data_IF_062472041741
#
_entry.id   IF_062472041741
#
_cell.length_a   1.000
_cell.length_b   1.000
_cell.length_c   1.000
_cell.angle_alpha   90.00
_cell.angle_beta   90.00
_cell.angle_gamma   90.00
#
_symmetry.space_group_name_H-M   'P 1'
#
loop_
_entity.id
_entity.type
_entity.pdbx_description
1 polymer ?
#
# COMPACT_ATOMS: atom_id res chain seq x y z
N UNK A 1 -9.27 -17.33 -33.98
CA UNK A 1 -8.68 -17.37 -32.70
C UNK A 1 -9.08 -16.38 -31.77
N UNK A 2 -10.11 -16.84 -30.76
CA UNK A 2 -10.74 -16.77 -29.55
C UNK A 2 -9.94 -15.29 -29.30
N UNK A 3 -10.42 -14.01 -29.77
CA UNK A 3 -9.77 -12.88 -28.76
C UNK A 3 -10.78 -13.06 -27.53
N UNK A 4 -10.59 -13.71 -26.26
CA UNK A 4 -10.46 -13.62 -25.03
C UNK A 4 -11.16 -11.74 -24.37
N UNK A 5 -12.07 -11.49 -24.89
CA UNK A 5 -12.24 -9.77 -24.57
C UNK A 5 -12.19 -9.93 -22.98
N UNK A 6 -10.99 -8.92 -22.80
CA UNK A 6 -10.39 -8.64 -21.33
C UNK A 6 -11.91 -8.41 -20.83
N UNK A 7 -11.81 -8.75 -19.54
CA UNK A 7 -13.15 -8.76 -18.59
C UNK A 7 -13.34 -7.31 -18.19
N UNK A 8 -12.79 -6.39 -17.92
CA UNK A 8 -12.92 -4.52 -17.84
C UNK A 8 -13.74 -4.64 -18.40
N UNK A 9 -13.71 -5.02 -20.01
CA UNK A 9 -14.62 -4.34 -21.25
C UNK A 9 -16.04 -4.50 -21.03
N UNK A 10 -16.55 -5.69 -20.12
CA UNK A 10 -18.01 -6.18 -19.82
C UNK A 10 -18.56 -5.69 -18.40
N UNK A 11 -17.36 -4.69 -17.36
CA UNK A 11 -18.25 -4.08 -16.48
C UNK A 11 -19.43 -3.31 -16.41
N UNK A 12 -20.44 -3.70 -15.70
CA UNK A 12 -21.74 -3.25 -15.57
C UNK A 12 -21.10 -2.28 -14.67
N UNK A 13 -21.76 -0.61 -14.65
CA UNK A 13 -21.25 0.05 -13.78
C UNK A 13 -22.64 0.06 -12.66
N UNK A 14 -22.58 0.11 -11.16
CA UNK A 14 -23.91 -0.15 -10.11
C UNK A 14 -23.42 1.10 -9.77
N UNK A 15 -22.44 1.98 -8.79
CA UNK A 15 -22.16 2.80 -8.41
C UNK A 15 -20.77 2.93 -7.88
N UNK A 16 -20.49 4.39 -7.54
CA UNK A 16 -19.22 4.95 -6.91
C UNK A 16 -18.58 4.62 -5.03
N UNK A 17 -17.73 4.12 -5.02
CA UNK A 17 -17.70 3.75 -3.82
C UNK A 17 -16.84 4.86 -3.29
N UNK A 18 -15.51 5.66 -4.39
CA UNK A 18 -14.86 6.38 -3.49
C UNK A 18 -14.44 7.41 -4.70
N UNK A 19 -14.32 8.70 -4.41
CA UNK A 19 -13.98 9.70 -5.57
C UNK A 19 -13.07 10.37 -4.76
N UNK A 20 -11.40 10.21 -5.30
CA UNK A 20 -10.27 11.09 -4.69
C UNK A 20 -9.82 12.01 -5.94
N UNK A 21 -10.33 13.43 -5.45
CA UNK A 21 -9.63 14.47 -6.48
C UNK A 21 -8.04 14.53 -6.80
N UNK A 22 -7.63 14.50 -5.20
CA UNK A 22 -6.28 14.94 -4.98
C UNK A 22 -5.76 13.65 -5.81
N UNK A 23 -5.88 12.63 -5.69
CA UNK A 23 -4.98 11.16 -6.07
C UNK A 23 -5.72 10.96 -7.88
N UNK A 24 -6.65 11.86 -8.35
CA UNK A 24 -7.18 11.82 -9.15
C UNK A 24 -7.30 10.34 -9.75
N UNK A 25 -8.21 10.00 -8.76
CA UNK A 25 -8.58 8.39 -8.68
C UNK A 25 -10.18 8.05 -8.38
N UNK A 26 -10.90 7.15 -8.91
CA UNK A 26 -12.05 6.65 -8.73
C UNK A 26 -11.81 5.03 -9.15
N UNK A 27 -13.32 4.61 -7.84
CA UNK A 27 -13.17 3.09 -7.55
C UNK A 27 -14.90 3.66 -7.89
N UNK A 28 -15.44 2.44 -8.38
CA UNK A 28 -16.59 1.71 -9.06
C UNK A 28 -16.82 0.15 -8.86
N UNK A 29 -17.91 0.54 -7.64
CA UNK A 29 -18.86 -0.94 -8.34
C UNK A 29 -19.54 -1.43 -9.00
N UNK A 30 -19.58 -2.98 -9.79
CA UNK A 30 -20.18 -3.03 -10.47
C UNK A 30 -20.51 -4.78 -10.78
N UNK A 31 -20.85 -5.30 -11.93
CA UNK A 31 -21.20 -6.45 -12.32
C UNK A 31 -20.17 -6.51 -13.52
N UNK A 32 -19.62 -8.24 -13.72
CA UNK A 32 -19.41 -8.86 -14.51
C UNK A 32 -19.87 -10.26 -14.31
N UNK A 33 -21.09 -10.91 -15.92
CA UNK A 33 -21.05 -12.08 -15.82
C UNK A 33 -21.77 -12.44 -14.51
N UNK A 34 -22.61 -11.26 -13.60
CA UNK A 34 -23.60 -11.18 -12.54
C UNK A 34 -22.66 -12.07 -11.34
N UNK A 35 -21.38 -11.39 -11.34
CA UNK A 35 -20.74 -11.91 -10.45
C UNK A 35 -20.17 -9.99 -9.81
N UNK A 36 -19.73 -9.64 -8.88
CA UNK A 36 -19.57 -8.53 -8.10
C UNK A 36 -18.11 -8.15 -8.89
N UNK A 37 -17.62 -6.93 -8.95
CA UNK A 37 -16.63 -6.50 -9.81
C UNK A 37 -16.04 -5.12 -8.92
N UNK A 38 -15.31 -4.67 -8.77
CA UNK A 38 -14.69 -3.61 -8.28
C UNK A 38 -13.43 -3.08 -9.39
N UNK A 39 -13.79 -1.71 -9.95
CA UNK A 39 -13.04 -1.32 -10.99
C UNK A 39 -12.54 0.01 -10.52
N UNK A 40 -10.93 -0.18 -10.28
CA UNK A 40 -10.02 1.36 -10.07
C UNK A 40 -9.88 1.96 -11.46
N UNK A 41 -10.06 3.60 -11.33
CA UNK A 41 -9.21 4.34 -12.34
C UNK A 41 -8.32 5.38 -12.35
N UNK A 42 -7.28 5.59 -12.11
CA UNK A 42 -6.31 6.08 -12.09
C UNK A 42 -6.02 6.95 -12.79
N UNK A 43 -5.70 8.38 -12.94
CA UNK A 43 -5.29 9.01 -14.33
C UNK A 43 -3.78 9.23 -14.13
N UNK A 44 -3.00 8.86 -15.24
CA UNK A 44 -1.93 8.69 -15.08
C UNK A 44 -1.04 9.75 -15.00
N UNK A 45 0.79 10.12 -14.85
CA UNK A 45 1.06 11.07 -14.58
C UNK A 45 1.71 11.86 -16.13
N UNK A 46 1.76 12.85 -16.16
CA UNK A 46 2.59 13.12 -17.33
C UNK A 46 4.39 12.47 -17.33
N UNK A 47 4.71 12.21 -18.58
CA UNK A 47 5.70 11.51 -19.06
C UNK A 47 7.02 12.95 -19.37
N UNK A 48 8.10 12.22 -18.91
CA UNK A 48 9.59 13.33 -18.76
C UNK A 48 9.54 13.87 -19.87
N UNK A 49 9.52 13.35 -21.35
CA UNK A 49 9.51 14.34 -22.57
C UNK A 49 8.11 14.71 -22.77
N UNK A 50 7.28 15.85 -22.28
CA UNK A 50 6.37 16.61 -23.21
C UNK A 50 6.41 17.57 -24.33
N UNK A 51 5.74 17.10 -24.76
CA UNK A 51 5.45 18.13 -26.51
C UNK A 51 4.10 19.05 -26.22
N UNK A 52 4.50 19.74 -25.96
CA UNK A 52 3.62 20.61 -25.41
C UNK A 52 2.25 20.85 -26.26
N UNK A 53 2.55 20.80 -27.76
CA UNK A 53 1.64 20.61 -29.28
C UNK A 53 0.70 19.07 -28.71
N UNK A 54 0.81 18.56 -28.05
CA UNK A 54 0.04 17.21 -28.10
C UNK A 54 -0.58 17.18 -26.30
N UNK A 55 -0.72 18.00 -25.74
CA UNK A 55 -1.03 18.22 -24.14
C UNK A 55 -2.57 19.40 -24.48
N UNK A 56 -1.86 20.38 -25.70
CA UNK A 56 -2.57 21.62 -25.73
C UNK A 56 -3.38 21.83 -27.26
N UNK A 57 -4.14 20.28 -27.45
CA UNK A 57 -5.06 20.32 -28.48
C UNK A 57 -6.57 21.05 -28.78
N UNK A 58 -6.80 21.21 -27.13
CA UNK A 58 -7.93 22.02 -27.56
C UNK A 58 -7.92 23.08 -26.07
N UNK A 59 -7.48 23.97 -26.15
CA UNK A 59 -7.50 25.06 -25.00
C UNK A 59 -8.64 25.35 -24.39
N UNK A 60 -9.29 25.74 -23.65
CA UNK A 60 -10.06 26.54 -23.03
C UNK A 60 -9.59 27.30 -21.94
N UNK A 61 -9.83 28.72 -21.63
CA UNK A 61 -9.23 29.53 -20.69
C UNK A 61 -10.52 30.00 -19.70
N UNK A 62 -10.27 29.78 -18.52
CA UNK A 62 -10.96 30.12 -17.42
C UNK A 62 -10.94 31.40 -17.17
N UNK A 63 -9.87 31.88 -16.77
CA UNK A 63 -9.72 33.27 -16.28
C UNK A 63 -7.82 33.80 -16.48
N UNK A 64 -7.61 34.92 -16.40
CA UNK A 64 -6.47 35.05 -16.59
C UNK A 64 -6.25 36.33 -15.31
N UNK A 65 -5.38 37.00 -14.92
CA UNK A 65 -5.08 38.34 -14.26
C UNK A 65 -3.49 38.32 -14.29
N UNK A 66 -3.25 39.42 -14.56
CA UNK A 66 -1.70 40.04 -15.34
C UNK A 66 -0.97 39.03 -15.84
N UNK A 67 -0.23 38.73 -15.01
CA UNK A 67 0.66 37.62 -15.66
C UNK A 67 0.40 35.80 -15.67
N UNK A 68 -0.60 35.48 -14.36
CA UNK A 68 -1.59 34.49 -14.39
C UNK A 68 -2.53 33.99 -16.02
N UNK A 69 -2.42 32.75 -15.83
CA UNK A 69 -3.05 32.51 -17.05
C UNK A 69 -4.05 31.08 -16.62
N UNK A 70 -5.08 30.34 -16.17
CA UNK A 70 -5.53 28.85 -16.13
C UNK A 70 -6.65 28.87 -16.93
N UNK A 71 -6.41 27.01 -17.49
CA UNK A 71 -7.43 26.86 -18.24
C UNK A 71 -7.79 25.80 -18.20
N UNK A 72 -8.16 25.13 -19.11
CA UNK A 72 -8.64 23.22 -19.10
C UNK A 72 -7.74 22.81 -20.91
N UNK A 73 -7.46 21.94 -21.06
CA UNK A 73 -7.12 21.06 -22.52
C UNK A 73 -7.53 20.29 -22.50
N UNK A 74 -7.87 19.56 -24.01
CA UNK A 74 -8.13 18.29 -24.06
C UNK A 74 -5.96 17.94 -24.51
N UNK A 75 -5.75 16.69 -24.05
CA UNK A 75 -4.51 16.05 -25.08
C UNK A 75 -4.81 14.69 -25.91
N UNK A 76 -4.25 15.31 -26.59
CA UNK A 76 -3.96 13.75 -27.51
C UNK A 76 -3.62 12.42 -26.70
N UNK A 77 -3.76 11.36 -26.75
CA UNK A 77 -3.82 10.11 -25.89
C UNK A 77 -3.31 9.02 -26.56
N UNK A 78 -2.44 7.96 -26.52
CA UNK A 78 -1.94 6.85 -27.17
C UNK A 78 -1.87 5.55 -26.23
N UNK A 79 -2.37 4.80 -26.05
CA UNK A 79 -2.26 3.31 -25.18
C UNK A 79 -1.39 2.91 -24.53
N UNK A 80 -0.03 2.96 -26.11
CA UNK A 80 0.98 2.26 -25.37
C UNK A 80 2.17 3.42 -24.91
N UNK A 81 1.95 4.68 -25.24
CA UNK A 81 3.10 5.91 -24.79
C UNK A 81 2.20 6.73 -23.78
N UNK A 82 1.32 6.95 -23.99
CA UNK A 82 0.53 8.23 -23.11
C UNK A 82 -0.73 7.66 -22.66
N UNK A 83 -1.12 6.74 -22.04
CA UNK A 83 -2.59 6.18 -21.57
C UNK A 83 -3.45 7.12 -20.89
N UNK A 84 -4.42 7.59 -21.18
CA UNK A 84 -5.30 8.37 -19.83
C UNK A 84 -5.23 8.24 -18.83
N UNK A 85 -5.59 6.87 -18.30
CA UNK A 85 -5.68 6.42 -16.95
C UNK A 85 -5.27 4.42 -16.49
N UNK A 86 -4.53 4.31 -15.83
CA UNK A 86 -4.25 3.63 -15.53
C UNK A 86 -5.64 2.09 -14.48
N UNK A 87 -6.38 1.32 -15.34
CA UNK A 87 -7.18 0.78 -14.57
C UNK A 87 -6.60 -0.64 -13.67
N UNK A 88 -7.75 -1.15 -12.21
CA UNK A 88 -7.35 -2.11 -12.15
C UNK A 88 -8.49 -2.89 -11.46
N UNK A 89 -8.40 -4.68 -11.34
CA UNK A 89 -9.92 -4.84 -11.35
C UNK A 89 -10.00 -5.69 -10.45
N UNK A 90 -10.81 -5.56 -9.90
CA UNK A 90 -11.15 -6.96 -8.39
C UNK A 90 -12.45 -7.86 -8.80
N UNK A 91 -11.98 -9.67 -9.50
CA UNK A 91 -13.17 -9.67 -9.91
C UNK A 91 -13.00 -11.22 -9.69
N UNK A 92 -13.48 -12.18 -9.35
CA UNK A 92 -14.80 -11.93 -8.65
C UNK A 92 -14.70 -10.79 -7.22
N UNK A 93 -15.47 -9.85 -6.99
CA UNK A 93 -15.22 -9.23 -5.58
C UNK A 93 -16.05 -9.76 -4.38
N UNK A 94 -15.40 -9.60 -3.40
CA UNK A 94 -16.19 -10.21 -1.92
C UNK A 94 -16.72 -8.88 -1.45
N UNK A 95 -17.68 -9.22 -0.49
CA UNK A 95 -18.16 -7.94 0.15
C UNK A 95 -17.04 -7.65 1.22
N UNK A 96 -15.84 -8.27 2.02
CA UNK A 96 -14.77 -7.24 1.90
C UNK A 96 -14.09 -6.62 1.45
N UNK A 97 -14.35 -7.00 -0.17
CA UNK A 97 -13.66 -6.36 -1.20
C UNK A 97 -14.33 -4.74 -1.38
N UNK A 98 -15.66 -4.89 -1.23
CA UNK A 98 -16.81 -4.05 -1.36
C UNK A 98 -16.31 -2.62 -0.21
N UNK A 99 -16.18 -3.26 0.95
CA UNK A 99 -15.96 -1.95 2.19
C UNK A 99 -14.69 -1.87 2.19
N UNK A 100 -13.86 -2.16 1.66
CA UNK A 100 -12.27 -1.40 1.70
C UNK A 100 -12.29 -0.29 1.00
N UNK A 101 -13.23 -0.44 -0.19
CA UNK A 101 -12.50 0.38 -1.58
C UNK A 101 -14.02 1.39 -0.52
N UNK A 102 -15.17 1.11 -0.18
CA UNK A 102 -16.11 2.29 0.06
C UNK A 102 -15.16 3.21 1.04
N UNK A 103 -15.81 4.81 0.60
CA UNK A 103 -15.22 5.71 1.39
C UNK A 103 -16.23 6.21 2.55
N UNK A 104 -15.43 6.27 3.66
CA UNK A 104 -16.26 5.83 5.08
C UNK A 104 -15.62 6.86 5.48
N UNK A 105 -16.01 7.53 6.70
CA UNK A 105 -15.55 8.21 7.87
C UNK A 105 -14.48 7.11 7.86
N UNK A 106 -13.22 8.20 8.78
CA UNK A 106 -12.29 7.83 9.37
C UNK A 106 -12.51 8.32 11.11
N UNK A 107 -12.24 7.24 11.56
CA UNK A 107 -11.56 8.11 13.17
C UNK A 107 -10.43 7.39 13.92
N UNK A 108 -10.09 8.66 14.94
CA UNK A 108 -8.43 7.60 15.11
C UNK A 108 -8.89 7.01 16.53
N UNK A 109 -8.18 5.49 16.19
CA UNK A 109 -8.83 4.42 17.45
C UNK A 109 -7.04 4.78 18.21
N UNK A 110 -7.39 4.20 19.58
CA UNK A 110 -6.34 4.54 20.87
C UNK A 110 -6.23 2.89 21.20
N UNK A 111 -5.84 1.77 20.74
CA UNK A 111 -5.75 0.76 20.56
C UNK A 111 -4.77 -0.03 21.72
N UNK A 112 -5.45 -0.14 22.86
CA UNK A 112 -4.46 -0.86 24.21
C UNK A 112 -4.70 -2.20 23.59
N UNK A 113 -3.35 -2.66 24.49
CA UNK A 113 -2.90 -4.12 24.49
C UNK A 113 -3.77 -5.02 24.91
N UNK A 114 -4.89 -4.65 25.51
CA UNK A 114 -6.22 -5.51 26.02
C UNK A 114 -6.72 -5.50 24.82
N UNK A 115 -7.19 -4.60 24.21
CA UNK A 115 -8.13 -4.52 23.03
C UNK A 115 -7.21 -4.91 21.78
N UNK A 116 -6.36 -5.15 21.78
CA UNK A 116 -5.40 -6.26 20.77
C UNK A 116 -6.04 -7.29 21.25
N UNK A 117 -5.79 -8.13 22.46
CA UNK A 117 -5.77 -9.22 22.74
C UNK A 117 -7.36 -9.76 22.59
N UNK A 118 -7.98 -9.01 22.98
CA UNK A 118 -9.63 -9.33 22.86
C UNK A 118 -10.55 -9.08 21.73
N UNK A 119 -9.90 -8.33 20.90
CA UNK A 119 -10.59 -7.77 19.58
C UNK A 119 -10.23 -8.39 18.48
N UNK A 120 -9.02 -7.30 18.02
CA UNK A 120 -8.03 -7.66 17.16
C UNK A 120 -7.27 -8.81 16.63
N UNK A 121 -6.77 -9.41 17.79
CA UNK A 121 -5.80 -10.96 17.72
C UNK A 121 -6.87 -12.06 17.10
N UNK A 122 -8.54 -11.97 17.92
CA UNK A 122 -9.20 -12.87 16.99
C UNK A 122 -9.88 -12.46 16.10
N UNK A 123 -9.51 -11.17 15.47
CA UNK A 123 -10.07 -11.06 14.26
C UNK A 123 -8.75 -11.47 13.63
N UNK A 124 -7.81 -11.42 13.48
CA UNK A 124 -6.69 -11.38 12.11
C UNK A 124 -6.70 -13.11 12.38
N UNK A 125 -6.44 -14.12 13.17
CA UNK A 125 -6.82 -15.31 12.94
C UNK A 125 -8.32 -15.75 12.02
N UNK A 126 -9.16 -14.83 12.12
CA UNK A 126 -10.32 -15.54 11.12
C UNK A 126 -10.08 -14.71 9.50
N UNK A 127 -8.69 -13.86 9.63
CA UNK A 127 -8.12 -13.73 8.14
C UNK A 127 -7.17 -13.87 8.02
N UNK A 128 -6.40 -15.12 8.30
CA UNK A 128 -5.75 -16.55 7.83
C UNK A 128 -6.44 -17.08 7.08
N UNK A 129 -5.39 -17.63 5.67
CA UNK A 129 -5.90 -18.60 4.76
C UNK A 129 -6.12 -18.08 3.83
N UNK A 130 -7.09 -18.41 2.79
CA UNK A 130 -7.30 -18.00 1.59
C UNK A 130 -7.18 -16.92 0.95
N UNK A 131 -7.20 -15.95 1.68
CA UNK A 131 -7.02 -14.30 2.01
C UNK A 131 -5.37 -13.97 1.98
N UNK A 132 -4.68 -14.53 1.99
CA UNK A 132 -2.91 -14.33 2.34
C UNK A 132 -2.79 -15.69 0.97
N UNK A 133 -3.13 -16.41 0.06
CA UNK A 133 -2.93 -17.36 -0.56
C UNK A 133 -2.13 -16.33 -2.17
N UNK A 134 -2.30 -15.31 -2.30
CA UNK A 134 -1.51 -14.41 -3.07
C UNK A 134 -0.05 -14.07 -2.41
N UNK A 135 0.14 -14.31 -1.37
CA UNK A 135 1.66 -13.94 -0.47
C UNK A 135 2.19 -15.39 -0.87
N UNK A 136 0.93 -16.31 -0.44
CA UNK A 136 1.83 -17.82 -0.36
C UNK A 136 2.35 -18.28 -1.75
N UNK A 137 1.44 -17.52 -2.83
CA UNK A 137 1.83 -17.57 -4.51
C UNK A 137 3.61 -17.09 -4.41
N UNK A 138 3.24 -16.12 -3.90
CA UNK A 138 4.81 -15.01 -4.69
C UNK A 138 5.79 -15.82 -3.94
N UNK A 139 5.57 -16.58 -2.90
CA UNK A 139 7.05 -16.66 -1.64
C UNK A 139 7.13 -18.29 -2.26
N UNK A 140 6.06 -19.03 -3.14
CA UNK A 140 6.37 -20.85 -2.54
C UNK A 140 5.62 -21.23 -4.26
N UNK A 141 5.09 -20.36 -4.82
CA UNK A 141 4.54 -21.08 -6.20
C UNK A 141 5.35 -20.29 -7.14
N UNK A 142 6.13 -19.16 -7.16
CA UNK A 142 6.83 -18.55 -8.33
C UNK A 142 5.88 -17.54 -8.90
N UNK A 143 4.93 -17.08 -8.32
CA UNK A 143 3.64 -16.26 -8.91
C UNK A 143 4.84 -14.79 -9.08
N UNK A 144 4.84 -14.14 -10.45
CA UNK A 144 5.40 -12.83 -10.07
C UNK A 144 6.97 -13.04 -9.99
N UNK A 145 7.37 -14.59 -10.37
CA UNK A 145 8.90 -14.32 -9.96
C UNK A 145 9.56 -13.69 -11.11
N UNK A 146 8.97 -13.12 -12.05
CA UNK A 146 10.09 -12.01 -12.90
C UNK A 146 9.11 -10.99 -13.10
N UNK A 147 8.87 -10.50 -12.01
CA UNK A 147 9.06 -9.00 -11.28
C UNK A 147 9.94 -9.73 -9.84
N UNK A 148 10.44 -10.09 -9.66
CA UNK A 148 11.12 -9.71 -8.09
C UNK A 148 12.70 -9.41 -8.44
N UNK A 149 12.43 -8.10 -7.81
CA UNK A 149 14.39 -7.51 -8.13
C UNK A 149 15.16 -7.93 -7.35
N UNK A 150 14.61 -8.82 -6.17
CA UNK A 150 15.89 -9.73 -5.85
C UNK A 150 15.65 -9.74 -4.36
N UNK A 151 16.11 -11.36 -3.46
CA UNK A 151 15.19 -12.01 -2.45
C UNK A 151 16.59 -12.73 -2.08
N UNK A 152 16.30 -13.42 -0.59
CA UNK A 152 17.58 -13.94 0.28
C UNK A 152 16.52 -14.80 1.17
N UNK A 153 17.20 -15.91 2.14
CA UNK A 153 16.69 -16.66 2.94
C UNK A 153 15.29 -15.85 3.84
N UNK A 154 15.82 -14.92 3.87
CA UNK A 154 14.52 -13.74 4.65
C UNK A 154 13.59 -13.21 4.35
N UNK A 155 13.59 -12.90 2.67
CA UNK A 155 12.68 -11.99 2.13
C UNK A 155 12.37 -11.99 0.59
N UNK A 156 11.22 -11.82 0.11
CA UNK A 156 11.15 -11.49 -1.13
C UNK A 156 11.07 -9.26 -1.53
N UNK A 157 11.53 -8.81 -2.56
CA UNK A 157 10.97 -8.08 -2.87
C UNK A 157 10.77 -7.46 -4.43
N UNK A 158 9.60 -6.60 -4.67
CA UNK A 158 9.06 -6.63 -5.63
C UNK A 158 8.27 -5.31 -6.06
N UNK A 159 8.17 -4.84 -7.17
CA UNK A 159 7.25 -4.19 -7.49
C UNK A 159 6.20 -4.10 -6.52
N UNK A 160 5.67 -2.86 -6.43
CA UNK A 160 3.90 -2.98 -5.63
C UNK A 160 3.01 -2.60 -6.83
N UNK A 161 2.23 -3.08 -6.54
CA UNK A 161 0.78 -3.41 -7.86
C UNK A 161 0.66 -1.74 -8.19
N UNK A 162 0.92 -0.71 -7.37
CA UNK A 162 0.91 0.77 -7.36
C UNK A 162 2.29 1.30 -8.25
N UNK A 163 3.10 0.69 -8.45
CA UNK A 163 3.81 1.30 -9.21
C UNK A 163 3.86 0.79 -10.52
N UNK A 164 4.16 1.85 -11.60
CA UNK A 164 4.29 1.41 -12.74
C UNK A 164 5.58 0.83 -13.46
N UNK A 165 6.42 0.45 -12.71
CA UNK A 165 7.62 -0.48 -13.10
C UNK A 165 8.49 0.86 -13.84
N UNK A 166 8.21 2.47 -14.11
CA UNK A 166 8.99 2.91 -14.89
C UNK A 166 9.88 4.26 -14.31
N UNK A 167 8.85 4.96 -13.80
CA UNK A 167 8.72 6.10 -13.12
C UNK A 167 9.99 5.91 -11.17
N UNK A 168 10.86 6.93 -11.20
CA UNK A 168 11.72 6.30 -10.31
C UNK A 168 10.92 7.30 -9.24
N UNK A 169 10.55 8.33 -9.63
CA UNK A 169 9.66 9.43 -8.72
C UNK A 169 8.92 8.34 -8.24
N UNK A 170 8.08 7.44 -8.62
CA UNK A 170 6.71 7.01 -7.80
C UNK A 170 7.08 5.90 -7.66
N UNK A 171 8.39 5.37 -7.29
CA UNK A 171 8.82 3.77 -6.74
C UNK A 171 8.09 3.66 -5.85
N UNK A 172 7.72 2.47 -5.95
CA UNK A 172 6.90 1.77 -5.16
C UNK A 172 7.52 0.22 -5.03
N UNK A 173 7.47 -0.31 -3.72
CA UNK A 173 8.06 -1.94 -3.93
C UNK A 173 7.28 -2.04 -2.92
N UNK A 174 7.27 -3.82 -2.48
CA UNK A 174 6.78 -4.54 -1.52
C UNK A 174 8.13 -5.23 -0.96
N UNK A 175 8.36 -5.59 0.45
CA UNK A 175 9.15 -6.42 0.93
C UNK A 175 7.78 -7.25 1.25
N UNK A 176 8.07 -8.57 1.21
CA UNK A 176 7.64 -9.44 1.76
C UNK A 176 8.07 -10.72 2.81
N UNK A 177 7.75 -10.77 3.86
CA UNK A 177 9.13 -11.71 4.80
C UNK A 177 8.66 -12.84 4.35
N UNK A 178 9.52 -14.20 4.55
CA UNK A 178 9.47 -15.78 4.56
C UNK A 178 8.34 -16.05 6.31
N UNK A 179 8.78 -15.46 7.13
CA UNK A 179 8.61 -15.54 8.33
C UNK A 179 6.69 -15.40 8.27
N UNK A 180 6.07 -16.57 8.81
CA UNK A 180 4.52 -16.61 8.41
C UNK A 180 3.88 -16.32 10.06
N UNK A 181 4.79 -16.53 10.87
CA UNK A 181 4.40 -16.25 12.13
C UNK A 181 4.31 -14.71 12.80
N UNK A 182 4.45 -13.89 11.70
CA UNK A 182 4.71 -12.31 11.95
C UNK A 182 3.74 -11.70 11.21
N UNK A 183 1.89 -11.70 11.91
CA UNK A 183 1.34 -11.06 11.24
C UNK A 183 0.84 -9.41 11.09
N UNK A 184 1.80 -8.89 12.01
CA UNK A 184 1.56 -7.29 12.15
C UNK A 184 3.12 -7.11 13.21
N UNK A 185 2.88 -5.51 12.88
CA UNK A 185 4.21 -4.67 14.17
C UNK A 185 3.71 -5.56 15.78
N UNK A 186 2.64 -5.95 15.34
CA UNK A 186 2.42 -6.56 17.39
C UNK A 186 2.80 -7.56 17.19
N UNK A 187 3.55 -8.51 16.69
CA UNK A 187 3.84 -9.82 16.71
C UNK A 187 5.83 -9.49 17.16
N UNK A 188 5.75 -8.47 16.70
CA UNK A 188 7.35 -7.75 17.00
C UNK A 188 8.10 -7.63 18.17
N UNK A 189 9.06 -8.33 18.44
CA UNK A 189 9.80 -8.40 19.74
C UNK A 189 10.95 -7.99 19.65
N UNK A 190 11.83 -7.67 21.08
CA UNK A 190 13.48 -7.43 21.04
C UNK A 190 13.95 -8.76 20.67
N UNK A 191 13.47 -10.05 20.40
CA UNK A 191 14.36 -10.65 19.65
C UNK A 191 14.15 -10.57 18.24
N UNK A 192 13.53 -9.89 17.41
CA UNK A 192 13.63 -9.70 16.05
C UNK A 192 14.26 -8.12 15.60
N UNK A 193 15.16 -7.35 16.68
CA UNK A 193 15.83 -6.61 15.89
C UNK A 193 16.99 -6.79 15.20
N UNK A 194 17.57 -7.73 15.36
CA UNK A 194 18.68 -7.91 14.25
C UNK A 194 18.12 -8.27 13.24
N UNK A 195 17.06 -8.94 12.93
CA UNK A 195 16.33 -9.67 12.04
C UNK A 195 15.36 -8.26 10.95
N UNK A 196 14.95 -7.27 11.56
CA UNK A 196 14.78 -6.05 11.49
C UNK A 196 16.26 -5.11 10.80
N UNK A 197 17.09 -5.42 11.40
CA UNK A 197 18.35 -4.00 10.75
C UNK A 197 18.80 -4.93 9.75
N UNK A 198 18.40 -6.11 9.48
CA UNK A 198 19.61 -7.07 8.34
C UNK A 198 18.57 -6.60 7.01
N UNK A 199 17.96 -6.78 7.31
CA UNK A 199 16.34 -6.54 5.98
C UNK A 199 16.53 -4.91 5.80
N UNK A 200 16.37 -4.01 6.77
CA UNK A 200 16.41 -2.51 6.30
C UNK A 200 17.78 -2.70 5.53
N UNK A 201 19.11 -2.93 5.62
CA UNK A 201 19.98 -2.64 5.74
C UNK A 201 20.40 -3.65 4.04
N UNK A 202 19.67 -4.70 3.67
CA UNK A 202 19.92 -4.86 2.86
C UNK A 202 18.89 -4.44 1.57
N UNK A 203 17.73 -4.15 2.02
CA UNK A 203 16.96 -3.38 1.11
C UNK A 203 17.85 -2.04 0.80
N UNK A 204 18.26 -1.13 1.98
CA UNK A 204 19.19 0.19 1.43
C UNK A 204 20.62 0.25 0.68
N UNK A 205 20.73 -1.77 0.72
CA UNK A 205 22.06 -1.76 -0.58
C UNK A 205 21.75 -2.25 -1.97
N UNK A 206 21.13 -3.06 -1.79
CA UNK A 206 20.44 -4.08 -2.88
C UNK A 206 19.46 -2.86 -4.01
N UNK A 207 18.57 -2.31 -3.73
CA UNK A 207 17.33 -1.01 -4.21
C UNK A 207 18.36 -0.36 -5.11
N UNK A 208 18.89 0.51 -4.00
CA UNK A 208 20.09 1.61 -4.93
C UNK A 208 21.08 0.61 -5.73
N UNK A 209 21.71 -0.75 -5.73
CA UNK A 209 22.83 -1.19 -6.53
C UNK A 209 21.83 -1.50 -8.08
N UNK A 210 20.32 -1.68 -8.05
CA UNK A 210 19.68 -2.09 -9.30
C UNK A 210 19.45 -1.18 -10.06
N UNK A 211 18.76 0.13 -9.26
CA UNK A 211 18.73 1.51 -9.85
C UNK A 211 19.72 2.37 -9.82
N UNK A 212 20.99 2.36 -9.70
CA UNK A 212 22.41 3.02 -9.31
C UNK A 212 21.88 3.85 -11.20
N UNK A 213 21.94 3.16 -12.21
CA UNK A 213 22.30 3.81 -13.67
C UNK A 213 21.03 5.33 -13.52
N UNK A 214 19.98 4.72 -12.65
CA UNK A 214 18.72 5.84 -12.82
C UNK A 214 19.07 6.96 -11.77
N UNK A 215 20.28 6.39 -10.87
CA UNK A 215 20.42 8.06 -9.71
C UNK A 215 19.86 7.15 -8.46
N UNK A 216 19.44 5.98 -8.44
CA UNK A 216 18.42 6.11 -7.19
C UNK A 216 19.38 5.48 -5.83
N UNK A 217 19.34 6.43 -4.69
CA UNK A 217 20.36 6.67 -3.61
C UNK A 217 19.76 6.01 -2.50
N UNK A 218 20.46 5.56 -1.42
CA UNK A 218 19.96 5.00 -0.12
C UNK A 218 19.46 5.85 0.55
N UNK A 219 19.79 6.68 0.59
CA UNK A 219 18.52 8.48 1.51
C UNK A 219 17.37 8.68 0.44
N UNK A 220 17.30 8.20 -1.15
CA UNK A 220 15.91 8.16 -1.37
C UNK A 220 15.04 7.20 -1.32
N UNK A 221 15.09 6.14 0.02
CA UNK A 221 14.38 5.46 0.47
C UNK A 221 13.68 5.46 1.29
N UNK A 222 11.65 5.67 2.08
CA UNK A 222 11.50 5.58 2.96
C UNK A 222 10.71 4.42 3.13
N UNK A 223 11.47 3.58 4.37
CA UNK A 223 11.22 2.42 4.55
C UNK A 223 9.56 2.42 5.33
N UNK A 224 7.97 1.83 5.45
CA UNK A 224 7.24 1.78 7.03
C UNK A 224 6.63 0.17 6.34
N UNK A 225 5.64 0.34 7.59
CA UNK A 225 4.56 -1.16 7.53
C UNK A 225 3.81 0.13 7.94
N UNK A 226 2.55 -0.80 8.01
CA UNK A 226 1.05 -0.10 8.20
C UNK A 226 0.66 -0.58 9.25
N UNK A 227 -0.36 -0.01 10.27
CA UNK A 227 -1.26 -0.32 11.36
C UNK A 227 -2.35 0.58 11.22
N UNK A 228 -4.01 -0.51 10.75
CA UNK A 228 -3.62 -1.92 10.36
C UNK A 228 -3.13 -2.30 9.21
N UNK A 229 -2.27 -3.60 8.78
CA UNK A 229 -2.47 -3.95 7.46
C UNK A 229 -3.18 -3.85 6.58
N UNK A 230 -3.29 -4.11 5.53
CA UNK A 230 -4.42 -5.00 4.86
C UNK A 230 -4.58 -6.08 4.31
N UNK A 231 -3.39 -6.86 4.81
CA UNK A 231 -3.33 -8.46 4.90
C UNK A 231 -2.19 -8.66 6.01
N UNK A 232 -2.63 -9.75 6.89
CA UNK A 232 -1.67 -9.76 8.39
C UNK A 232 -0.90 -10.62 8.05
N UNK A 233 -0.37 -10.27 7.04
CA UNK A 233 1.82 -11.06 6.68
C UNK A 233 2.56 -10.06 6.89
N UNK A 234 3.21 -10.39 7.54
CA UNK A 234 4.13 -8.64 8.18
C UNK A 234 5.00 -8.27 6.61
N UNK A 235 4.84 -7.08 6.00
CA UNK A 235 5.68 -6.56 5.06
C UNK A 235 5.80 -5.18 5.24
N UNK A 236 7.11 -4.91 4.29
CA UNK A 236 7.33 -3.39 4.34
C UNK A 236 7.31 -3.06 3.06
N UNK A 237 6.85 -1.62 3.06
CA UNK A 237 7.10 -0.61 1.87
C UNK A 237 8.03 -0.28 1.82
N UNK A 238 8.91 -0.20 0.52
CA UNK A 238 9.81 0.35 0.36
C UNK A 238 9.50 1.27 -0.89
N UNK A 239 9.72 2.56 -0.46
CA UNK A 239 8.93 3.90 -1.39
C UNK A 239 10.02 5.06 -1.68
N UNK A 240 10.27 5.50 -2.45
CA UNK A 240 11.14 7.11 -2.85
C UNK A 240 10.57 7.57 -2.16
N UNK A 241 11.49 8.16 -1.40
CA UNK A 241 11.07 9.44 -0.54
C UNK A 241 10.20 10.68 -1.08
N UNK A 242 10.71 11.23 -1.87
CA UNK A 242 10.01 11.91 -3.00
C UNK A 242 8.64 11.75 -3.62
N UNK A 243 8.41 10.63 -3.30
CA UNK A 243 6.91 10.09 -3.34
C UNK A 243 5.75 10.73 -2.68
N UNK A 244 5.14 11.63 -2.74
CA UNK A 244 4.21 12.62 -2.13
C UNK A 244 2.58 11.14 -2.64
N UNK A 245 2.34 11.08 -3.35
CA UNK A 245 1.37 10.20 -3.46
C UNK A 245 0.76 8.75 -2.83
N UNK A 246 -0.49 8.84 -3.06
CA UNK A 246 -1.18 8.13 -1.62
C UNK A 246 -1.61 8.26 -0.44
N UNK A 247 -1.63 10.02 -0.74
CA UNK A 247 -2.01 10.07 0.89
C UNK A 247 -2.40 9.13 2.14
N UNK A 248 -3.62 8.44 2.33
CA UNK A 248 -4.15 8.01 3.41
C UNK A 248 -2.87 6.42 3.52
N UNK A 249 -2.19 6.24 2.63
CA UNK A 249 -0.99 4.99 3.25
C UNK A 249 0.35 5.61 3.35
N UNK A 250 0.69 6.32 3.25
CA UNK A 250 1.76 7.32 3.64
C UNK A 250 1.49 7.87 5.56
N UNK A 251 0.37 8.50 5.78
CA UNK A 251 0.24 9.33 7.14
C UNK A 251 0.36 9.01 8.24
N UNK A 252 0.70 9.60 8.87
CA UNK A 252 0.76 9.40 10.53
C UNK A 252 -0.30 8.80 10.95
N UNK A 253 -0.62 7.68 11.80
CA UNK A 253 -1.94 6.76 12.06
C UNK A 253 -2.50 6.17 10.99
N UNK A 254 -1.13 5.79 10.25
CA UNK A 254 -1.50 4.06 9.22
C UNK A 254 0.26 3.94 9.01
N UNK A 255 1.13 4.88 8.83
CA UNK A 255 2.42 4.52 7.93
C UNK A 255 3.09 4.09 9.64
N UNK A 256 4.04 3.47 9.83
CA UNK A 256 5.17 3.52 10.91
C UNK A 256 6.57 2.87 10.52
N UNK A 257 7.22 4.45 10.03
CA UNK A 257 8.46 3.87 9.77
C UNK A 257 9.11 2.57 10.55
N UNK A 258 10.18 2.25 9.18
CA UNK A 258 10.76 0.79 9.77
C UNK A 258 11.64 1.08 10.59
N UNK A 259 12.50 2.10 10.34
CA UNK A 259 13.55 2.68 11.65
C UNK A 259 12.84 3.30 12.92
N UNK A 260 11.81 4.02 13.02
CA UNK A 260 10.93 3.86 13.91
C UNK A 260 10.69 2.76 15.34
N UNK A 261 10.49 1.58 14.32
CA UNK A 261 9.80 0.64 14.78
C UNK A 261 11.40 -0.48 15.58
N UNK A 262 12.53 -0.42 14.71
CA UNK A 262 13.89 -0.74 15.20
C UNK A 262 14.14 -0.17 16.58
N UNK A 263 14.16 1.38 16.70
CA UNK A 263 14.55 2.23 17.43
C UNK A 263 13.51 2.16 18.79
N UNK A 264 12.43 1.70 19.06
CA UNK A 264 11.62 1.51 19.76
C UNK A 264 11.64 0.14 20.36
N UNK A 265 11.99 -1.10 19.83
CA UNK A 265 12.26 -2.17 20.54
C UNK A 265 13.64 -2.03 21.43
N UNK A 266 14.42 -1.33 20.44
CA UNK A 266 16.38 -1.06 21.21
C UNK A 266 15.93 -0.31 22.50
N UNK A 267 14.91 0.48 22.45
CA UNK A 267 14.72 1.14 23.89
C UNK A 267 13.81 0.57 24.81
N UNK A 268 13.24 -0.67 24.23
CA UNK A 268 12.43 -1.37 25.18
C UNK A 268 13.64 -2.58 25.73
N UNK A 269 14.45 -3.07 24.89
CA UNK A 269 15.64 -3.89 25.26
C UNK A 269 16.43 -3.42 25.92
N UNK A 270 16.60 -1.71 26.23
CA UNK A 270 17.57 -1.41 27.21
C UNK A 270 17.43 -0.99 28.55
N UNK A 271 15.34 -0.56 28.55
CA UNK A 271 15.16 -0.37 29.80
C UNK A 271 14.68 -1.86 30.48
N UNK A 272 14.89 -3.09 29.74
CA UNK A 272 14.42 -4.01 30.47
C UNK A 272 15.50 -4.45 31.63
N UNK A 273 14.85 -4.66 32.77
CA UNK A 273 15.70 -4.82 34.06
C UNK A 273 16.02 -6.29 33.72
N UNK A 274 15.70 -7.49 32.50
CA UNK A 274 16.47 -8.22 32.66
C UNK A 274 17.11 -8.33 31.02
N UNK A 275 18.60 -7.85 30.82
CA UNK A 275 18.67 -8.22 29.27
C UNK A 275 18.77 -9.45 28.60
N UNK A 276 18.11 -10.28 28.86
CA UNK A 276 17.65 -11.64 28.46
C UNK A 276 15.93 -11.80 28.05
N UNK A 277 15.19 -11.21 28.39
CA UNK A 277 14.24 -11.01 27.91
C UNK A 277 13.55 -10.27 26.75
N UNK A 278 13.85 -11.06 25.75
CA UNK A 278 13.72 -11.22 24.38
C UNK A 278 12.18 -10.99 24.05
N UNK A 279 10.90 -11.10 24.94
CA UNK A 279 9.98 -11.33 24.41
C UNK A 279 8.97 -10.32 24.76
N UNK A 280 9.93 -8.74 25.17
CA UNK A 280 9.15 -7.67 25.12
C UNK A 280 9.16 -7.00 23.79
N UNK A 281 8.17 -6.25 23.79
CA UNK A 281 7.62 -6.29 22.33
C UNK A 281 6.39 -5.03 22.17
N UNK A 282 5.63 -4.72 20.71
CA UNK A 282 4.83 -4.49 20.42
C UNK A 282 3.62 -4.63 20.71
N UNK A 283 3.26 -5.93 21.63
CA UNK A 283 2.24 -6.37 22.52
C UNK A 283 1.87 -5.73 23.46
N UNK A 284 2.74 -4.87 24.04
CA UNK A 284 2.47 -3.99 25.34
C UNK A 284 1.94 -2.87 25.02
N UNK A 285 2.44 -2.27 23.63
CA UNK A 285 2.17 -0.68 23.77
C UNK A 285 0.87 -0.75 23.14
N UNK A 286 -0.24 1.02 23.31
CA UNK A 286 -1.04 1.23 23.15
C UNK A 286 -0.35 1.74 21.80
N UNK A 287 -1.51 1.68 20.46
CA UNK A 287 -0.84 2.09 19.10
C UNK A 287 -2.43 2.86 18.78
N UNK A 288 -2.22 4.05 18.46
CA UNK A 288 -2.92 5.19 17.61
C UNK A 288 -3.20 5.10 16.47
N UNK A 289 -4.03 4.51 15.46
CA UNK A 289 -4.33 4.68 14.19
C UNK A 289 -5.39 5.26 13.78
N UNK A 290 -5.56 5.30 12.76
CA UNK A 290 -6.75 5.43 11.76
C UNK A 290 -7.91 4.24 11.35
N UNK A 291 -8.94 4.44 11.23
CA UNK A 291 -9.76 3.30 11.22
C UNK A 291 -11.03 3.47 10.64
N UNK A 292 -11.50 2.95 9.37
CA UNK A 292 -13.00 3.22 8.52
C UNK A 292 -13.61 3.01 9.37
N UNK A 293 -15.04 3.26 9.32
CA UNK A 293 -15.98 2.92 10.23
C UNK A 293 -16.83 1.42 9.36
N UNK A 294 -16.56 1.31 8.35
CA UNK A 294 -16.95 0.28 7.26
C UNK A 294 -16.03 -0.47 7.73
N UNK A 295 -14.87 -1.07 8.18
CA UNK A 295 -13.87 -1.90 8.76
C UNK A 295 -14.60 -3.04 9.71
N UNK A 296 -14.45 -4.44 9.42
CA UNK A 296 -14.99 -5.30 10.13
C UNK A 296 -14.72 -4.89 11.71
N UNK A 297 -13.61 -4.42 12.24
CA UNK A 297 -12.95 -4.64 13.17
C UNK A 297 -13.64 -3.07 14.02
N UNK A 298 -14.15 -2.37 13.73
CA UNK A 298 -15.34 -0.79 14.24
C UNK A 298 -16.15 -2.26 14.83
N UNK A 299 -17.32 -2.55 13.92
CA UNK A 299 -17.77 -3.61 14.64
C UNK A 299 -17.87 -4.71 15.70
N UNK A 300 -16.98 -4.78 15.86
CA UNK A 300 -16.20 -6.09 16.55
C UNK A 300 -16.13 -5.58 17.89
N UNK A 301 -15.95 -3.97 18.30
CA UNK A 301 -15.80 -3.77 19.07
C UNK A 301 -14.79 -2.31 19.45
N UNK A 302 -13.91 -2.11 18.76
CA UNK A 302 -12.67 -0.76 18.25
C UNK A 302 -13.61 0.57 18.23
N UNK A 303 -15.04 0.26 17.72
CA UNK A 303 -15.67 1.98 17.70
C UNK A 303 -15.43 2.59 19.89
N UNK A 304 -15.44 1.60 20.86
CA UNK A 304 -15.40 2.30 21.75
C UNK A 304 -14.01 2.77 22.31
N UNK A 305 -13.17 2.27 21.62
CA UNK A 305 -11.55 2.93 21.23
C UNK A 305 -11.76 4.35 20.70
N UNK A 306 -12.71 5.09 20.25
CA UNK A 306 -12.37 6.06 19.46
C UNK A 306 -12.04 7.05 19.90
N UNK A 307 -11.15 8.15 19.67
CA UNK A 307 -10.54 9.47 20.40
C UNK A 307 -11.99 10.44 20.21
#
# INVERSE_FOLDING_TARGET
MDTKTEPVTRFKYVRTLEEDPLAKRVVLLGSIDDEQAILTLEKTGFSQTVEPERLLRQVRTIASNDVYWWGTTLAEQDVEKDPTCKYSLVYPATETHVRKYESARLHMIRETPEAYQTVVKPYIETMKGDRLQWVTNILHHGAEAERVLFRNDDYVVLPDMKWDGQNLDTLYCCCIVYDDSISSVRDLTVGHLGYLERIRTSILEELPRIYQAQGLQRDNLRLYVHYQPSYYHFHIHVVNANFLGLANSMLAGKAILLEDVIDNLFQMASASASASDRSLGYASKTINYQLKETHKLWDLGLRDYAQ
#
